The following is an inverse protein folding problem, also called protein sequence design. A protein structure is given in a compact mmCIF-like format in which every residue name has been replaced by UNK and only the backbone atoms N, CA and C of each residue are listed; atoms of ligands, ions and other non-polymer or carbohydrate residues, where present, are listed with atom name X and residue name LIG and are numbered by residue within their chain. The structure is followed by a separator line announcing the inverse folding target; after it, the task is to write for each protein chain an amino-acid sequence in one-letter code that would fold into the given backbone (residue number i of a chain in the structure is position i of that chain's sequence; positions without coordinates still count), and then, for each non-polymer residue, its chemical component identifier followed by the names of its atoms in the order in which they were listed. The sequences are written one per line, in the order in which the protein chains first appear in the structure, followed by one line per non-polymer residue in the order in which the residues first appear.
data_IF_122158937246
#
_entry.id   IF_122158937246
#
_cell.length_a   1.000
_cell.length_b   1.000
_cell.length_c   1.000
_cell.angle_alpha   90.00
_cell.angle_beta   90.00
_cell.angle_gamma   90.00
#
_symmetry.space_group_name_H-M   'P 1'
#
loop_
_entity.id
_entity.type
_entity.pdbx_description
1 polymer ?
#
# COMPACT_ATOMS: atom_id res chain seq x y z
N UNK A 1 -14.14 -8.44 -25.65
CA UNK A 1 -13.00 -7.91 -24.02
C UNK A 1 -13.14 -9.42 -23.17
N UNK A 2 -12.36 -9.86 -22.57
CA UNK A 2 -12.57 -11.27 -21.54
C UNK A 2 -11.21 -10.42 -20.36
N UNK A 3 -11.16 -11.42 -19.32
CA UNK A 3 -10.30 -10.99 -18.54
C UNK A 3 -9.48 -12.62 -17.76
N UNK A 4 -8.35 -12.53 -18.05
CA UNK A 4 -7.79 -13.67 -17.40
C UNK A 4 -6.68 -13.43 -15.93
N UNK A 5 -6.66 -14.16 -15.16
CA UNK A 5 -6.38 -13.46 -14.12
C UNK A 5 -4.91 -15.37 -13.78
N UNK A 6 -4.11 -14.42 -13.65
CA UNK A 6 -2.37 -14.81 -13.22
C UNK A 6 -2.26 -15.03 -11.55
N UNK A 7 -2.97 -13.90 -11.12
CA UNK A 7 -3.06 -14.56 -9.30
C UNK A 7 -3.78 -13.98 -8.98
N UNK A 8 -4.32 -14.07 -7.08
CA UNK A 8 -5.53 -13.84 -6.76
C UNK A 8 -6.44 -14.22 -7.55
N UNK A 9 -7.02 -15.39 -8.16
CA UNK A 9 -8.13 -15.15 -8.60
C UNK A 9 -8.39 -16.81 -7.39
N UNK A 10 -8.20 -17.39 -6.74
CA UNK A 10 -8.48 -18.59 -5.37
C UNK A 10 -7.65 -17.86 -3.94
N UNK A 11 -7.07 -17.53 -3.85
CA UNK A 11 -6.58 -16.53 -2.83
C UNK A 11 -5.60 -15.42 -2.96
N UNK A 12 -5.13 -15.05 -1.91
CA UNK A 12 -4.89 -13.37 -1.60
C UNK A 12 -4.12 -12.96 -2.19
N UNK A 13 -3.07 -13.49 -2.41
CA UNK A 13 -1.72 -12.90 -2.69
C UNK A 13 -1.32 -13.37 -4.36
N UNK A 14 -0.25 -12.21 -4.94
CA UNK A 14 0.12 -12.62 -6.25
C UNK A 14 -0.87 -11.53 -7.64
N UNK A 15 -1.33 -10.57 -6.44
CA UNK A 15 -2.58 -10.21 -7.93
C UNK A 15 -2.22 -9.64 -8.96
N UNK A 16 -2.55 -10.32 -10.13
CA UNK A 16 -2.15 -9.46 -11.46
C UNK A 16 -3.20 -10.59 -12.43
N UNK A 17 -3.79 -9.09 -13.07
CA UNK A 17 -5.11 -9.37 -13.64
C UNK A 17 -4.99 -9.36 -15.04
N UNK A 18 -5.17 -9.80 -16.38
CA UNK A 18 -5.13 -9.42 -17.84
C UNK A 18 -6.19 -9.21 -18.23
N UNK A 19 -6.45 -7.11 -18.92
CA UNK A 19 -7.69 -6.97 -19.41
C UNK A 19 -7.47 -7.15 -20.68
N UNK A 20 -8.02 -8.47 -21.53
CA UNK A 20 -7.64 -7.85 -23.02
C UNK A 20 -8.63 -7.44 -23.56
N UNK A 21 -8.18 -6.20 -24.16
CA UNK A 21 -9.27 -5.03 -24.73
C UNK A 21 -9.29 -5.81 -26.01
N UNK A 22 -8.76 -5.89 -26.55
CA UNK A 22 -8.44 -6.75 -28.21
C UNK A 22 -7.57 -7.50 -28.49
N UNK A 23 -7.53 -8.46 -29.94
CA UNK A 23 -6.38 -9.53 -30.38
C UNK A 23 -4.93 -8.96 -29.84
N UNK A 24 -4.70 -7.86 -30.13
CA UNK A 24 -3.49 -6.93 -30.46
C UNK A 24 -2.90 -5.97 -28.63
N UNK A 25 -4.27 -6.17 -27.82
CA UNK A 25 -3.53 -5.02 -26.89
C UNK A 25 -4.50 -5.77 -25.70
N UNK A 26 -3.40 -5.97 -24.21
CA UNK A 26 -3.84 -6.29 -23.49
C UNK A 26 -3.75 -5.36 -22.04
N UNK A 27 -4.34 -5.26 -21.62
CA UNK A 27 -3.44 -4.21 -19.84
C UNK A 27 -3.65 -4.77 -18.90
N UNK A 28 -2.31 -5.25 -18.21
CA UNK A 28 -1.97 -5.75 -16.96
C UNK A 28 -2.35 -4.86 -15.91
N UNK A 29 -3.47 -5.94 -14.93
CA UNK A 29 -3.88 -5.19 -13.74
C UNK A 29 -2.98 -5.26 -12.67
N UNK A 30 -1.97 -4.85 -11.68
CA UNK A 30 -1.02 -5.34 -10.86
C UNK A 30 -0.29 -6.08 -11.25
N UNK A 31 0.74 -6.88 -10.37
CA UNK A 31 2.13 -8.06 -10.78
C UNK A 31 2.55 -8.35 -9.55
N UNK A 32 1.82 -8.70 -8.43
CA UNK A 32 2.38 -8.95 -7.01
C UNK A 32 2.67 -10.01 -6.99
N UNK A 33 3.76 -10.54 -6.02
CA UNK A 33 4.72 -11.13 -5.62
C UNK A 33 3.37 -12.94 -5.02
N UNK A 34 3.19 -13.86 -4.69
CA UNK A 34 2.76 -14.66 -4.09
C UNK A 34 3.64 -15.22 -2.83
N UNK A 35 2.34 -14.98 -1.64
CA UNK A 35 3.36 -15.14 -0.16
C UNK A 35 2.82 -16.08 0.58
N UNK A 36 2.99 -16.31 1.99
CA UNK A 36 2.51 -17.11 2.62
C UNK A 36 1.93 -18.49 1.88
N UNK A 37 1.08 -19.53 2.17
CA UNK A 37 0.45 -20.74 1.80
C UNK A 37 0.49 -20.15 0.21
N UNK A 38 0.33 -19.45 -0.67
CA UNK A 38 0.04 -19.25 -1.74
C UNK A 38 1.59 -19.55 -2.59
N UNK A 39 2.62 -19.03 -1.85
CA UNK A 39 4.43 -18.75 -2.40
C UNK A 39 4.51 -19.89 -3.44
N UNK A 40 4.96 -18.98 -4.64
CA UNK A 40 5.35 -19.84 -5.75
C UNK A 40 7.38 -19.96 -5.45
N UNK A 41 7.83 -21.43 -5.82
CA UNK A 41 9.09 -21.15 -6.17
C UNK A 41 9.81 -20.39 -7.03
N UNK A 42 9.01 -20.43 -8.44
CA UNK A 42 9.19 -19.70 -9.42
C UNK A 42 8.10 -18.66 -9.44
N UNK A 43 8.99 -17.10 -9.43
CA UNK A 43 8.11 -15.81 -9.91
C UNK A 43 8.17 -15.82 -11.25
N UNK A 44 8.86 -16.35 -12.11
CA UNK A 44 8.97 -15.83 -13.66
C UNK A 44 7.53 -15.96 -13.77
N UNK A 45 7.80 -14.63 -14.83
CA UNK A 45 6.53 -14.63 -15.88
C UNK A 45 5.90 -15.72 -16.53
N UNK A 46 5.07 -16.33 -16.39
CA UNK A 46 4.72 -17.75 -17.04
C UNK A 46 3.70 -17.55 -18.38
N UNK A 47 2.97 -16.39 -18.32
CA UNK A 47 2.22 -15.94 -19.56
C UNK A 47 2.93 -15.20 -20.75
N UNK A 48 2.00 -14.97 -21.77
CA UNK A 48 2.59 -14.42 -23.15
C UNK A 48 2.34 -12.71 -22.65
N UNK A 49 3.58 -11.81 -22.62
CA UNK A 49 3.43 -10.87 -22.43
C UNK A 49 3.86 -9.68 -23.93
N UNK A 50 3.41 -10.24 -25.26
CA UNK A 50 3.46 -10.11 -26.47
C UNK A 50 2.18 -8.30 -26.84
N UNK A 51 1.31 -8.80 -26.52
CA UNK A 51 0.09 -7.79 -26.80
C UNK A 51 -0.10 -7.07 -25.32
N UNK A 52 0.33 -6.81 -23.79
CA UNK A 52 0.68 -6.57 -23.06
C UNK A 52 1.24 -4.93 -23.09
N UNK A 53 0.45 -3.62 -23.41
CA UNK A 53 0.81 -2.80 -23.88
C UNK A 53 0.97 -1.82 -22.68
N UNK A 54 0.47 -2.08 -21.52
CA UNK A 54 0.58 -1.09 -20.47
C UNK A 54 0.25 -2.05 -19.33
N UNK A 55 0.67 -1.63 -18.15
CA UNK A 55 0.79 -1.80 -16.68
C UNK A 55 -0.06 -0.68 -15.57
N UNK A 56 -1.14 -1.05 -15.14
CA UNK A 56 -1.85 -0.15 -14.09
C UNK A 56 -1.58 -0.66 -12.70
N UNK A 57 -0.82 -0.01 -11.75
CA UNK A 57 -1.10 -0.40 -10.70
C UNK A 57 -1.95 0.36 -9.56
N UNK A 58 -2.67 -0.32 -8.83
CA UNK A 58 -3.31 -0.12 -7.95
C UNK A 58 -2.87 0.55 -6.46
N UNK A 59 -1.92 -0.01 -6.15
CA UNK A 59 -1.78 0.50 -4.75
C UNK A 59 0.10 -0.60 -4.44
N UNK A 60 0.38 -0.01 -3.71
CA UNK A 60 2.58 -0.53 -3.60
C UNK A 60 2.54 -1.47 -2.84
N UNK A 61 1.75 -2.54 -2.30
CA UNK A 61 1.71 -3.59 -1.61
C UNK A 61 2.73 -4.49 -2.37
N UNK A 62 3.15 -5.34 -1.99
CA UNK A 62 4.35 -6.50 -2.47
C UNK A 62 3.42 -7.57 -3.41
N UNK A 63 2.61 -7.93 -2.77
CA UNK A 63 1.43 -8.64 -3.42
C UNK A 63 0.71 -7.94 -4.35
N UNK A 64 0.95 -6.89 -4.75
CA UNK A 64 0.42 -6.08 -6.24
C UNK A 64 1.26 -5.93 -6.99
N UNK A 65 2.62 -4.91 -6.32
CA UNK A 65 3.93 -5.01 -6.93
C UNK A 65 4.97 -5.84 -7.28
N UNK A 66 5.35 -6.67 -6.40
CA UNK A 66 6.42 -7.69 -6.22
C UNK A 66 7.19 -8.56 -6.95
N UNK A 67 6.16 -8.39 -8.31
CA UNK A 67 6.92 -9.30 -9.30
C UNK A 67 7.35 -8.46 -10.87
N UNK A 68 7.04 -6.85 -10.02
CA UNK A 68 7.31 -6.00 -11.37
C UNK A 68 9.19 -5.98 -11.88
N UNK A 69 9.92 -6.73 -11.24
CA UNK A 69 11.20 -6.79 -11.75
C UNK A 69 11.14 -7.83 -12.31
N UNK A 70 10.27 -9.08 -12.14
CA UNK A 70 10.37 -10.27 -13.00
C UNK A 70 9.90 -9.67 -14.60
N UNK A 71 8.53 -8.94 -14.40
CA UNK A 71 8.08 -8.48 -15.70
C UNK A 71 8.89 -7.95 -16.60
N UNK A 72 9.76 -6.99 -15.54
CA UNK A 72 10.66 -5.84 -16.24
C UNK A 72 11.67 -6.75 -16.92
N UNK A 73 11.99 -8.16 -16.32
CA UNK A 73 13.02 -9.27 -17.22
C UNK A 73 12.57 -9.75 -18.11
N UNK A 74 11.74 -10.42 -18.10
CA UNK A 74 10.83 -10.53 -19.67
C UNK A 74 10.44 -9.78 -20.63
N UNK A 75 11.17 -8.77 -20.50
CA UNK A 75 11.01 -7.59 -21.56
C UNK A 75 9.71 -6.75 -21.58
N UNK A 76 9.02 -6.60 -20.72
CA UNK A 76 7.80 -5.75 -20.46
C UNK A 76 8.78 -4.17 -20.86
N UNK A 77 7.96 -3.54 -22.02
CA UNK A 77 7.97 -2.14 -22.29
C UNK A 77 7.48 -0.93 -22.15
N UNK A 78 6.10 -1.41 -22.17
CA UNK A 78 5.12 -0.01 -21.84
C UNK A 78 5.37 0.56 -20.38
N UNK A 79 3.81 1.25 -20.53
CA UNK A 79 4.41 2.08 -19.54
C UNK A 79 3.43 1.48 -18.17
N UNK A 80 4.03 1.90 -17.05
CA UNK A 80 3.69 1.67 -15.84
C UNK A 80 2.41 2.87 -15.00
N UNK A 81 1.38 3.00 -15.06
CA UNK A 81 0.46 3.75 -15.04
C UNK A 81 0.36 3.69 -12.99
N UNK A 82 0.49 4.60 -12.06
CA UNK A 82 0.23 4.76 -10.94
C UNK A 82 -0.25 6.04 -10.25
N UNK A 83 -0.74 5.82 -9.57
CA UNK A 83 -1.14 7.55 -8.38
C UNK A 83 0.13 8.63 -8.41
N UNK A 84 0.20 9.59 -8.06
CA UNK A 84 1.15 10.60 -7.34
C UNK A 84 1.83 9.57 -6.16
N UNK A 85 1.12 9.49 -5.55
CA UNK A 85 1.66 8.66 -4.19
C UNK A 85 2.29 7.52 -4.43
N UNK A 86 1.71 6.67 -5.31
CA UNK A 86 2.03 5.61 -5.64
C UNK A 86 3.55 4.97 -6.44
N UNK A 87 3.50 6.38 -7.49
CA UNK A 87 4.64 6.49 -7.72
C UNK A 87 6.07 7.02 -6.77
N UNK A 88 5.58 7.74 -5.23
CA UNK A 88 6.60 8.31 -5.36
C UNK A 88 7.18 6.64 -4.28
N UNK A 89 6.43 5.65 -3.53
CA UNK A 89 6.59 4.78 -2.42
C UNK A 89 7.22 3.69 -3.60
N UNK A 90 6.08 3.42 -4.42
CA UNK A 90 7.05 2.40 -5.28
C UNK A 90 8.06 1.53 -5.22
N UNK A 91 9.54 2.53 -5.70
CA UNK A 91 10.98 2.58 -6.02
C UNK A 91 10.85 2.08 -4.40
N UNK A 92 10.61 2.51 -3.32
CA UNK A 92 11.03 1.99 -2.50
C UNK A 92 10.73 0.71 -1.65
N UNK A 93 9.98 0.05 -2.15
CA UNK A 93 9.35 -1.21 -2.42
C UNK A 93 9.86 -2.17 -2.85
N UNK A 94 10.69 -1.88 -4.34
CA UNK A 94 10.89 -2.35 -5.21
C UNK A 94 12.09 -2.89 -4.61
N UNK A 95 12.89 -1.75 -3.87
CA UNK A 95 14.06 -2.13 -3.75
C UNK A 95 14.72 -2.82 -2.39
N UNK A 96 13.50 -2.43 -1.49
CA UNK A 96 13.39 -3.92 -0.85
C UNK A 96 13.14 -5.12 -0.65
N UNK A 97 12.15 -5.21 -1.55
CA UNK A 97 12.11 -6.69 -2.14
C UNK A 97 13.06 -7.07 -2.81
N UNK A 98 13.74 -6.68 -3.52
CA UNK A 98 14.85 -7.20 -4.46
C UNK A 98 16.09 -7.03 -3.11
N UNK A 99 16.74 -6.31 -2.19
CA UNK A 99 17.18 -6.69 -1.28
C UNK A 99 17.17 -7.90 -0.71
N UNK A 100 16.42 -7.90 -0.52
CA UNK A 100 15.69 -9.07 0.82
C UNK A 100 15.49 -10.39 -0.12
N UNK A 101 14.65 -10.99 -1.04
CA UNK A 101 14.58 -11.73 -1.93
C UNK A 101 15.24 -12.06 -2.74
N UNK A 102 16.12 -11.39 -3.87
CA UNK A 102 16.55 -11.68 -4.97
C UNK A 102 17.89 -11.31 -5.06
N UNK A 103 18.42 -10.54 -4.75
CA UNK A 103 19.88 -9.97 -5.02
C UNK A 103 19.80 -8.49 -3.92
N UNK A 104 21.71 -8.70 -3.44
CA UNK A 104 22.25 -7.99 -2.47
C UNK A 104 23.10 -6.75 -3.51
N UNK A 105 23.28 -7.05 -4.98
CA UNK A 105 23.99 -6.30 -5.68
C UNK A 105 23.57 -4.96 -5.82
N UNK A 106 23.84 -3.80 -5.42
CA UNK A 106 23.80 -2.90 -5.75
C UNK A 106 23.34 -2.31 -6.98
N UNK A 107 24.86 -2.64 -8.01
CA UNK A 107 24.35 -2.54 -9.55
C UNK A 107 23.38 -2.64 -10.25
N UNK A 108 22.71 -3.77 -9.95
CA UNK A 108 21.68 -4.63 -10.28
C UNK A 108 20.02 -3.98 -9.97
N UNK A 109 20.30 -3.40 -8.61
CA UNK A 109 18.80 -3.40 -7.64
C UNK A 109 18.80 -1.48 -8.45
N UNK A 110 20.35 -0.76 -8.80
CA UNK A 110 19.88 0.37 -9.46
C UNK A 110 19.69 0.08 -10.67
N UNK A 111 19.57 -0.42 -11.14
CA UNK A 111 19.41 -0.53 -12.77
C UNK A 111 18.23 -1.11 -13.32
N UNK A 112 17.30 -1.72 -12.22
CA UNK A 112 15.77 -2.28 -12.08
C UNK A 112 15.52 -0.76 -11.80
N UNK A 113 15.52 -0.30 -10.58
CA UNK A 113 15.08 0.92 -11.07
C UNK A 113 14.96 2.25 -11.36
N UNK A 114 16.04 2.14 -12.26
CA UNK A 114 16.49 3.01 -13.12
C UNK A 114 15.46 2.70 -14.46
N UNK A 115 15.16 1.83 -14.68
CA UNK A 115 14.09 0.84 -15.60
C UNK A 115 12.52 1.06 -15.11
N UNK A 116 12.44 0.90 -14.10
CA UNK A 116 10.69 1.08 -13.23
C UNK A 116 10.93 2.57 -13.01
N UNK A 117 11.87 3.18 -13.10
CA UNK A 117 11.48 4.89 -13.16
C UNK A 117 11.11 5.40 -14.49
N UNK A 118 11.48 5.06 -15.47
CA UNK A 118 11.55 5.54 -16.66
C UNK A 118 10.29 5.10 -17.37
N UNK A 119 9.49 4.09 -16.68
CA UNK A 119 8.20 3.45 -16.93
C UNK A 119 7.13 3.72 -16.02
N UNK A 120 7.67 4.60 -14.73
CA UNK A 120 6.12 5.00 -14.32
C UNK A 120 5.91 6.06 -14.61
N UNK A 121 4.23 6.41 -15.06
CA UNK A 121 3.81 7.38 -15.23
C UNK A 121 2.78 8.06 -14.71
N UNK A 122 2.97 8.72 -13.43
CA UNK A 122 2.24 9.01 -12.26
C UNK A 122 0.75 10.11 -12.79
N UNK A 123 -0.23 9.75 -12.57
CA UNK A 123 -1.65 10.17 -13.19
C UNK A 123 -2.31 10.52 -11.54
N UNK A 124 -3.05 11.72 -11.65
CA UNK A 124 -4.04 12.33 -10.41
C UNK A 124 -5.02 11.76 -10.19
N UNK A 125 -5.97 11.66 -9.25
CA UNK A 125 -7.07 10.55 -8.71
C UNK A 125 -8.06 11.63 -10.08
N UNK A 126 -9.19 10.98 -10.36
CA UNK A 126 -10.75 11.30 -10.87
C UNK A 126 -10.58 11.97 -12.92
N UNK A 127 -8.40 11.92 -12.81
CA UNK A 127 -8.06 12.11 -13.94
C UNK A 127 -7.87 11.48 -14.86
N UNK A 128 -8.90 11.46 -16.34
CA UNK A 128 -9.13 9.86 -17.30
C UNK A 128 -6.95 10.36 -18.32
N UNK A 129 -6.75 9.23 -18.14
CA UNK A 129 -6.00 8.90 -19.17
C UNK A 129 -5.53 7.56 -20.24
N UNK A 130 -5.50 8.26 -21.27
CA UNK A 130 -5.51 7.14 -22.24
C UNK A 130 -4.44 5.75 -22.35
N UNK A 131 -4.76 4.72 -22.77
CA UNK A 131 -4.43 3.82 -22.55
C UNK A 131 -3.41 3.28 -24.19
N UNK A 132 -2.68 2.76 -24.05
CA UNK A 132 -1.99 2.52 -25.10
C UNK A 132 -2.45 1.05 -26.11
N UNK A 133 -3.42 1.38 -27.09
CA UNK A 133 -4.20 0.56 -27.73
C UNK A 133 -3.59 0.22 -29.36
N UNK A 134 -3.57 -1.16 -29.92
CA UNK A 134 -3.30 -1.23 -31.40
C UNK A 134 -4.79 -1.60 -31.60
N UNK A 135 -4.96 -0.94 -32.61
CA UNK A 135 -6.15 -1.44 -33.57
C UNK A 135 -7.72 0.06 -33.39
N UNK A 136 -8.99 -0.59 -33.89
CA UNK A 136 -9.88 0.25 -33.46
C UNK A 136 -10.51 0.52 -32.35
N UNK A 137 -10.31 -0.09 -31.81
CA UNK A 137 -10.62 -0.47 -29.93
C UNK A 137 -9.75 0.78 -29.12
N UNK A 138 -10.29 1.79 -28.56
CA UNK A 138 -9.04 2.68 -27.88
C UNK A 138 -9.81 2.56 -26.27
N UNK A 139 -9.11 2.35 -25.47
CA UNK A 139 -9.31 2.43 -23.43
C UNK A 139 -8.61 3.65 -23.02
N UNK A 140 -9.25 3.96 -21.79
CA UNK A 140 -8.84 5.06 -21.41
C UNK A 140 -8.97 4.54 -19.95
N UNK A 141 -7.86 4.67 -18.54
CA UNK A 141 -8.28 4.49 -17.50
C UNK A 141 -8.65 5.92 -16.53
N UNK A 142 -8.91 5.52 -15.05
CA UNK A 142 -9.39 6.73 -14.40
C UNK A 142 -8.74 6.40 -12.71
N UNK A 143 -8.15 6.34 -11.87
CA UNK A 143 -8.05 6.24 -10.29
C UNK A 143 -8.65 6.60 -9.50
N UNK A 144 -9.50 6.22 -9.12
CA UNK A 144 -10.28 6.90 -8.16
C UNK A 144 -9.52 6.39 -6.47
N UNK A 145 -10.17 6.94 -5.27
CA UNK A 145 -9.31 6.19 -3.78
C UNK A 145 -10.29 5.19 -3.59
N UNK A 146 -9.31 4.34 -2.87
CA UNK A 146 -9.33 2.70 -2.48
C UNK A 146 -9.31 2.91 -0.87
N UNK A 147 -8.80 4.03 -0.60
CA UNK A 147 -8.68 3.88 1.29
C UNK A 147 -7.97 3.11 1.97
N UNK A 148 -7.18 2.02 1.08
CA UNK A 148 -6.53 1.41 1.59
C UNK A 148 -5.17 1.77 2.21
N UNK A 149 -4.30 1.73 1.23
CA UNK A 149 -2.95 2.70 1.87
C UNK A 149 -3.03 3.90 0.71
N UNK A 150 -1.45 4.66 1.48
CA UNK A 150 -1.70 5.95 0.83
C UNK A 150 -1.17 5.61 -0.85
N UNK A 151 -2.03 6.71 -1.44
CA UNK A 151 -2.09 6.38 -2.80
C UNK A 151 -2.66 5.20 -3.67
N UNK A 152 -3.24 4.23 -2.80
CA UNK A 152 -4.39 3.28 -3.62
C UNK A 152 -5.72 3.69 -4.32
N UNK A 153 -5.66 3.03 -5.71
CA UNK A 153 -7.06 3.45 -5.96
C UNK A 153 -7.78 2.13 -6.53
N UNK A 154 -9.26 2.28 -6.62
CA UNK A 154 -9.36 1.58 -7.59
C UNK A 154 -9.75 2.13 -8.99
N UNK A 155 -9.76 1.31 -10.23
CA UNK A 155 -9.44 1.78 -11.40
C UNK A 155 -10.89 1.95 -12.31
N UNK A 156 -11.17 2.49 -13.03
CA UNK A 156 -12.32 2.69 -13.94
C UNK A 156 -11.21 2.75 -15.14
N UNK A 157 -11.83 1.45 -15.75
CA UNK A 157 -11.31 1.31 -17.53
C UNK A 157 -12.58 1.47 -18.41
N UNK A 158 -12.75 2.69 -19.20
CA UNK A 158 -13.64 2.83 -20.25
C UNK A 158 -12.97 2.26 -21.86
N UNK A 159 -13.83 0.94 -22.15
CA UNK A 159 -13.14 0.41 -23.35
C UNK A 159 -14.49 1.16 -24.15
N UNK A 160 -14.16 1.39 -25.59
CA UNK A 160 -14.29 2.53 -26.21
C UNK A 160 -14.56 1.63 -28.06
N UNK A 161 -15.32 1.27 -28.79
CA UNK A 161 -15.43 0.81 -30.08
C UNK A 161 -15.45 2.07 -31.20
N UNK A 162 -14.98 2.34 -31.95
CA UNK A 162 -14.80 3.23 -33.12
C UNK A 162 -14.99 2.41 -34.44
N UNK A 163 -15.99 2.66 -35.28
CA UNK A 163 -16.66 4.21 -35.31
C UNK A 163 -18.02 3.37 -34.78
N UNK A 164 -18.43 3.50 -33.58
CA UNK A 164 -19.83 3.25 -33.22
C UNK A 164 -20.43 4.66 -33.15
N UNK A 165 -21.70 4.84 -34.06
CA UNK A 165 -22.67 5.99 -33.73
C UNK A 165 -23.33 6.27 -32.86
N UNK A 166 -23.11 5.11 -31.92
CA UNK A 166 -23.37 5.16 -30.44
C UNK A 166 -22.16 5.00 -29.78
N UNK A 167 -22.25 6.08 -28.61
CA UNK A 167 -21.11 5.93 -27.53
C UNK A 167 -21.24 4.64 -26.49
N UNK A 168 -21.36 3.29 -27.39
CA UNK A 168 -21.13 1.92 -26.89
C UNK A 168 -19.34 1.72 -25.77
N UNK A 169 -19.57 2.46 -24.68
CA UNK A 169 -18.63 2.79 -23.58
C UNK A 169 -18.73 1.48 -22.90
N UNK A 170 -17.97 0.65 -22.58
CA UNK A 170 -18.22 -0.97 -21.96
C UNK A 170 -17.15 -0.76 -20.71
N UNK A 171 -17.38 -0.56 -19.32
CA UNK A 171 -16.76 0.33 -18.07
C UNK A 171 -16.20 -1.41 -17.46
N UNK A 172 -15.07 -1.23 -17.53
CA UNK A 172 -14.46 -2.25 -16.23
C UNK A 172 -13.88 -1.75 -15.33
N UNK A 173 -14.29 -2.51 -13.95
CA UNK A 173 -14.11 -1.37 -12.68
C UNK A 173 -13.06 -2.48 -12.18
N UNK A 174 -12.00 -2.63 -11.98
CA UNK A 174 -10.59 -3.07 -10.83
C UNK A 174 -10.75 -2.48 -9.30
N UNK A 175 -11.16 -3.25 -8.11
CA UNK A 175 -10.99 -2.69 -6.74
C UNK A 175 -9.89 -2.40 -6.20
N UNK A 176 -8.61 -3.17 -7.12
CA UNK A 176 -7.61 -3.19 -6.06
C UNK A 176 -7.80 -3.98 -4.31
N UNK A 177 -7.63 -3.44 -3.93
CA UNK A 177 -7.60 -3.52 -2.03
C UNK A 177 -8.63 -2.37 -1.83
N UNK A 178 -9.26 -2.60 -1.21
CA UNK A 178 -10.64 -1.42 -0.30
C UNK A 178 -9.95 -1.36 1.46
N UNK A 179 -9.65 0.55 1.08
CA UNK A 179 -9.72 0.42 2.74
C UNK A 179 -11.29 0.56 3.27
N UNK A 180 -10.95 0.21 4.93
CA UNK A 180 -12.48 0.32 6.02
C UNK A 180 -13.04 1.56 5.93
N UNK A 181 -14.09 1.85 6.43
CA UNK A 181 -14.38 3.23 6.69
C UNK A 181 -14.00 3.60 7.90
N UNK A 182 -13.70 4.53 7.63
CA UNK A 182 -13.14 5.95 8.55
C UNK A 182 -11.60 4.77 9.61
N UNK A 183 -10.95 4.35 8.52
CA UNK A 183 -9.77 4.07 8.76
C UNK A 183 -8.93 5.32 8.94
N UNK A 184 -8.10 5.89 9.87
CA UNK A 184 -6.72 7.44 10.39
C UNK A 184 -6.07 7.52 9.21
N UNK A 185 -5.90 8.43 9.02
CA UNK A 185 -5.62 9.24 7.47
C UNK A 185 -6.16 9.18 5.91
N UNK A 186 -6.60 8.05 6.06
CA UNK A 186 -7.08 8.29 4.34
C UNK A 186 -8.67 8.32 4.50
N UNK A 187 -9.16 9.26 3.23
CA UNK A 187 -10.27 9.01 2.74
C UNK A 187 -11.09 7.65 2.43
N UNK A 188 -12.36 7.56 3.04
CA UNK A 188 -13.09 6.59 2.90
C UNK A 188 -13.01 6.17 1.23
N UNK A 189 -13.37 4.95 0.98
CA UNK A 189 -13.51 4.87 -0.86
C UNK A 189 -15.01 5.33 -1.02
N UNK A 190 -15.39 5.52 -2.02
CA UNK A 190 -16.66 5.88 -2.65
C UNK A 190 -16.81 5.04 -3.84
N UNK A 191 -18.12 4.40 -3.68
CA UNK A 191 -18.02 3.03 -4.66
C UNK A 191 -18.38 4.37 -6.56
N UNK A 192 -17.94 3.10 -7.61
CA UNK A 192 -18.02 4.10 -8.44
C UNK A 192 -19.45 4.11 -9.36
N UNK A 193 -19.51 5.30 -9.65
CA UNK A 193 -21.61 5.27 -10.20
C UNK A 193 -21.93 4.10 -11.26
N UNK A 194 -21.16 3.96 -12.13
CA UNK A 194 -21.29 2.39 -12.73
C UNK A 194 -19.92 1.78 -12.68
N UNK A 195 -20.49 0.14 -13.30
CA UNK A 195 -19.48 -0.75 -13.70
C UNK A 195 -20.14 -1.94 -14.43
N UNK A 196 -19.84 -2.09 -15.84
CA UNK A 196 -20.31 -3.38 -16.64
C UNK A 196 -20.02 -4.36 -16.30
N UNK A 197 -18.81 -4.33 -16.00
CA UNK A 197 -18.22 -5.35 -15.36
C UNK A 197 -17.22 -5.54 -14.04
N UNK A 198 -17.15 -5.34 -12.69
CA UNK A 198 -16.61 -5.31 -11.33
C UNK A 198 -15.56 -6.89 -11.27
N UNK A 199 -14.50 -6.41 -11.22
CA UNK A 199 -14.00 -7.20 -10.54
C UNK A 199 -13.28 -6.78 -8.99
N UNK A 200 -13.18 -7.22 -7.93
CA UNK A 200 -13.37 -7.14 -6.58
C UNK A 200 -12.83 -7.74 -5.67
N UNK A 201 -12.36 -7.45 -4.84
CA UNK A 201 -11.25 -8.29 -3.75
C UNK A 201 -12.54 -8.45 -2.72
N UNK A 202 -12.11 -9.47 -1.91
CA UNK A 202 -12.97 -10.43 -0.79
C UNK A 202 -12.48 -10.92 0.61
N UNK A 203 -11.18 -10.45 0.60
CA UNK A 203 -10.36 -10.76 1.90
C UNK A 203 -11.41 -10.83 2.70
N UNK A 204 -11.88 -9.94 3.20
CA UNK A 204 -13.16 -10.34 4.64
C UNK A 204 -14.40 -10.45 4.10
N UNK A 205 -14.81 -11.34 2.95
CA UNK A 205 -16.26 -11.79 2.62
C UNK A 205 -16.92 -12.18 3.49
N UNK A 206 -16.41 -12.67 4.74
CA UNK A 206 -16.78 -13.56 5.44
C UNK A 206 -17.09 -13.61 6.59
N UNK A 207 -16.86 -11.71 6.83
CA UNK A 207 -17.51 -11.35 8.27
C UNK A 207 -17.25 -9.39 8.14
N UNK A 208 -17.81 -9.22 9.57
CA UNK A 208 -17.47 -8.00 9.75
C UNK A 208 -16.17 -7.67 10.65
N UNK A 209 -15.96 -6.52 10.42
CA UNK A 209 -14.58 -5.78 11.51
C UNK A 209 -15.53 -5.14 12.51
N UNK A 210 -14.79 -5.14 13.71
CA UNK A 210 -15.36 -4.24 15.06
C UNK A 210 -15.01 -2.92 14.52
N UNK A 211 -16.10 -1.60 15.00
CA UNK A 211 -15.82 -0.27 14.20
C UNK A 211 -14.40 0.28 15.19
N UNK A 212 -14.22 1.60 14.40
CA UNK A 212 -12.53 1.80 14.95
C UNK A 212 -12.75 2.73 16.47
N UNK A 213 -14.04 2.77 16.85
CA UNK A 213 -14.22 3.21 18.42
C UNK A 213 -13.39 2.39 19.46
N UNK A 214 -14.09 1.09 19.53
CA UNK A 214 -13.78 0.02 20.04
C UNK A 214 -12.92 -0.70 19.79
N UNK A 215 -11.97 -0.65 18.35
CA UNK A 215 -10.43 -1.24 18.02
C UNK A 215 -9.42 0.02 18.75
N UNK A 216 -10.14 1.58 18.80
CA UNK A 216 -9.21 2.58 19.50
C UNK A 216 -9.12 2.48 21.53
N UNK A 217 -10.22 1.84 21.85
CA UNK A 217 -10.43 1.44 23.17
C UNK A 217 -9.73 0.03 23.56
N UNK A 218 -9.89 -1.11 22.90
CA UNK A 218 -9.03 -2.34 22.76
C UNK A 218 -7.39 -2.01 22.79
N UNK A 219 -6.72 -1.05 21.96
CA UNK A 219 -5.81 -0.53 22.04
C UNK A 219 -5.09 -0.61 23.14
N UNK A 220 -6.04 0.90 23.26
CA UNK A 220 -5.75 1.60 24.77
C UNK A 220 -5.47 0.78 26.29
N UNK A 221 -6.62 -0.42 26.29
CA UNK A 221 -6.56 -0.78 27.67
C UNK A 221 -5.69 -1.64 27.65
N UNK A 222 -4.98 -2.40 26.25
CA UNK A 222 -3.90 -3.46 26.20
C UNK A 222 -2.65 -2.91 26.77
N UNK A 223 -2.32 -1.28 26.18
CA UNK A 223 -1.34 -0.66 26.46
C UNK A 223 -1.29 -0.24 27.93
N UNK A 224 -2.86 0.28 28.72
CA UNK A 224 -2.76 0.26 30.08
C UNK A 224 -2.02 -0.23 30.81
N UNK A 225 -2.97 -1.62 30.57
CA UNK A 225 -2.46 -2.97 31.25
C UNK A 225 -1.29 -3.17 31.29
N UNK A 226 -0.23 -3.48 30.23
CA UNK A 226 0.82 -3.57 29.98
C UNK A 226 1.99 -2.56 30.31
N UNK A 227 1.50 -0.95 30.48
CA UNK A 227 2.29 -0.14 31.22
C UNK A 227 2.08 0.48 33.08
N UNK A 228 0.58 -0.56 33.29
CA UNK A 228 0.60 -0.88 34.57
C UNK A 228 1.83 -1.24 36.05
N UNK A 229 2.51 -2.13 35.37
CA UNK A 229 3.54 -3.03 35.66
C UNK A 229 5.03 -2.52 35.03
N UNK A 230 5.06 -1.58 34.25
CA UNK A 230 6.40 -1.00 33.20
C UNK A 230 6.65 -2.39 31.81
N UNK A 231 6.15 -3.20 31.44
CA UNK A 231 5.70 -3.45 30.69
C UNK A 231 5.87 -3.14 29.49
N UNK A 232 6.74 -3.90 27.97
CA UNK A 232 6.90 -3.69 26.91
C UNK A 232 5.69 -3.96 25.98
N UNK A 233 4.93 -2.76 25.26
CA UNK A 233 3.80 -3.42 24.18
C UNK A 233 4.45 -3.72 22.63
N UNK A 234 4.97 -4.96 22.31
CA UNK A 234 5.46 -5.41 21.00
C UNK A 234 4.22 -5.36 19.95
N UNK A 235 4.28 -4.64 18.88
CA UNK A 235 3.57 -4.64 18.07
C UNK A 235 4.07 -5.10 16.39
N UNK A 236 3.75 -6.58 15.93
CA UNK A 236 4.36 -6.54 15.13
C UNK A 236 3.62 -5.62 14.00
N UNK A 237 3.81 -5.75 12.36
CA UNK A 237 3.07 -4.54 11.82
C UNK A 237 3.88 -4.12 10.66
N UNK A 238 3.27 -4.45 9.22
CA UNK A 238 3.78 -4.24 7.94
C UNK A 238 4.08 -2.77 7.84
N UNK A 239 5.44 -2.64 7.25
CA UNK A 239 5.75 -0.95 7.41
C UNK A 239 5.26 -0.02 6.66
N UNK A 240 4.19 -0.05 6.01
CA UNK A 240 3.44 0.28 4.87
C UNK A 240 1.90 0.50 5.58
N UNK A 241 1.38 1.46 5.77
CA UNK A 241 0.11 1.10 6.06
C UNK A 241 -0.34 1.28 7.44
N UNK A 242 -0.37 -0.13 7.95
CA UNK A 242 -0.24 0.02 9.53
C UNK A 242 0.23 0.36 10.17
N UNK A 243 1.18 0.73 10.39
CA UNK A 243 2.40 1.09 11.20
C UNK A 243 2.20 2.53 10.97
N UNK A 244 1.70 3.36 10.59
CA UNK A 244 1.21 4.58 10.31
C UNK A 244 -0.30 5.03 10.59
N UNK A 245 -0.77 3.82 10.65
CA UNK A 245 -2.46 4.12 11.22
C UNK A 245 -2.16 3.90 12.97
N UNK A 246 -1.14 3.36 13.15
CA UNK A 246 -1.03 3.32 14.93
C UNK A 246 -0.08 3.50 15.16
N UNK A 247 0.56 4.72 14.86
CA UNK A 247 1.35 6.30 14.89
C UNK A 247 0.43 7.11 15.48
N UNK A 248 -0.78 6.99 14.55
CA UNK A 248 -1.47 8.25 14.44
C UNK A 248 -2.91 8.18 15.72
N UNK A 249 -3.04 6.68 15.93
CA UNK A 249 -3.67 6.66 16.88
C UNK A 249 -3.55 6.61 18.26
N UNK A 250 -1.82 5.99 18.64
CA UNK A 250 -1.02 6.44 19.50
C UNK A 250 -0.81 7.61 19.39
N UNK A 251 -0.59 8.82 18.78
CA UNK A 251 -0.63 10.38 19.07
C UNK A 251 -1.83 11.01 19.41
N UNK A 252 -3.17 10.79 19.54
CA UNK A 252 -4.45 10.35 19.84
C UNK A 252 -4.66 10.50 20.91
N UNK A 253 -4.48 8.81 21.80
CA UNK A 253 -4.53 8.46 22.60
C UNK A 253 -3.43 9.03 24.03
N UNK A 254 -2.34 9.47 23.22
CA UNK A 254 -1.15 10.31 24.36
C UNK A 254 -2.10 12.17 24.53
N UNK A 255 -2.36 12.68 22.95
CA UNK A 255 -2.79 14.08 23.33
C UNK A 255 -3.71 14.47 24.10
N UNK A 256 -4.66 13.13 24.09
CA UNK A 256 -6.12 13.32 25.05
C UNK A 256 -6.42 13.41 26.37
N UNK A 257 -4.83 12.05 26.62
CA UNK A 257 -4.66 12.18 28.19
C UNK A 257 -4.50 13.38 28.89
N UNK A 258 -4.48 13.31 30.27
CA UNK A 258 -3.80 14.48 30.62
C UNK A 258 -2.74 14.57 30.78
N UNK A 259 -1.97 15.79 31.18
CA UNK A 259 -0.49 15.95 31.17
C UNK A 259 0.43 15.56 32.58
N UNK A 260 -0.40 14.93 33.70
CA UNK A 260 0.21 13.92 34.41
C UNK A 260 -0.43 12.48 34.49
N UNK A 261 -0.86 11.94 33.02
CA UNK A 261 -1.18 10.56 33.07
C UNK A 261 0.40 10.35 32.49
N UNK A 262 0.43 8.40 32.82
CA UNK A 262 1.80 7.69 32.63
C UNK A 262 1.65 7.56 31.03
N UNK A 263 0.88 8.18 30.32
CA UNK A 263 0.96 8.03 28.56
C UNK A 263 2.09 8.99 28.19
N UNK A 264 2.27 10.47 29.20
CA UNK A 264 3.01 11.45 28.87
C UNK A 264 4.66 10.32 28.84
N UNK A 265 4.86 9.58 29.80
CA UNK A 265 6.61 9.60 29.38
C UNK A 265 6.28 7.86 28.78
N UNK A 266 5.12 7.16 28.28
CA UNK A 266 5.63 6.11 27.35
C UNK A 266 6.77 6.78 26.06
N UNK A 267 7.80 5.41 26.13
CA UNK A 267 7.77 5.81 24.70
C UNK A 267 7.40 5.32 23.38
N UNK A 268 6.89 5.53 22.55
CA UNK A 268 6.72 4.90 21.13
C UNK A 268 8.08 4.57 20.72
N UNK A 269 8.55 3.58 20.05
CA UNK A 269 9.64 2.75 19.03
C UNK A 269 9.06 2.62 17.88
N UNK A 270 9.53 3.33 16.77
CA UNK A 270 9.67 2.46 15.83
C UNK A 270 10.93 1.73 14.97
N UNK A 271 10.62 0.22 15.18
CA UNK A 271 12.18 -0.33 14.86
C UNK A 271 11.93 -0.64 13.36
N UNK A 272 12.05 -0.16 12.64
CA UNK A 272 12.13 -0.58 11.35
C UNK A 272 12.22 0.92 10.28
N UNK A 273 13.35 0.94 9.47
CA UNK A 273 13.90 1.66 8.76
C UNK A 273 12.85 1.86 7.56
N UNK A 274 12.21 0.60 6.92
CA UNK A 274 11.83 0.68 5.81
C UNK A 274 10.28 1.43 6.89
N UNK A 275 9.55 1.54 7.51
CA UNK A 275 8.31 2.06 7.92
C UNK A 275 8.95 3.56 8.07
N UNK A 276 9.98 3.81 8.96
CA UNK A 276 10.54 4.63 8.92
C UNK A 276 10.47 5.97 7.47
N UNK A 277 11.35 5.52 6.49
CA UNK A 277 10.96 5.66 4.81
C UNK A 277 9.86 6.08 4.63
N UNK A 278 8.73 4.83 4.98
CA UNK A 278 7.26 4.95 4.19
C UNK A 278 6.87 6.35 4.93
N UNK A 279 7.07 6.80 6.36
CA UNK A 279 6.52 7.37 7.31
C UNK A 279 6.72 9.30 6.53
N UNK A 280 8.11 9.33 6.13
CA UNK A 280 8.16 10.20 5.75
C UNK A 280 7.87 10.24 4.34
N UNK A 281 7.39 9.72 3.59
CA UNK A 281 6.79 9.69 2.33
C UNK A 281 5.31 10.32 2.55
N UNK A 282 4.72 9.53 3.46
CA UNK A 282 3.04 9.91 4.20
C UNK A 282 3.07 11.34 4.32
N UNK A 283 4.02 12.04 5.09
CA UNK A 283 3.88 13.28 5.30
C UNK A 283 4.21 14.04 4.56
N UNK A 284 5.29 13.79 3.34
CA UNK A 284 5.21 14.28 2.10
C UNK A 284 3.94 14.60 1.06
N UNK A 285 3.04 13.31 1.33
CA UNK A 285 1.71 13.57 1.21
C UNK A 285 0.26 13.86 1.60
N UNK A 286 0.56 14.27 2.67
CA UNK A 286 -0.31 14.99 3.87
C UNK A 286 -1.44 15.73 2.79
N UNK A 287 -0.76 16.08 1.94
CA UNK A 287 -2.19 16.89 1.05
C UNK A 287 -3.36 16.01 0.44
N UNK A 288 -3.01 14.44 0.68
CA UNK A 288 -3.97 13.52 0.23
C UNK A 288 -4.63 12.70 1.46
N UNK A 289 -4.41 13.21 2.53
CA UNK A 289 -4.80 12.69 3.95
C UNK A 289 -6.57 13.43 3.79
N UNK A 290 -7.38 12.41 4.57
CA UNK A 290 -8.60 12.92 5.07
C UNK A 290 -8.83 14.13 5.77
N UNK A 291 -10.36 14.68 6.13
CA UNK A 291 -10.81 15.79 6.60
C UNK A 291 -9.96 15.74 8.20
N UNK A 292 -10.39 14.86 8.68
CA UNK A 292 -9.42 14.44 10.68
C UNK A 292 -7.98 15.07 10.55
N UNK A 293 -7.35 13.78 10.04
CA UNK A 293 -5.81 14.24 9.50
C UNK A 293 -5.30 15.97 9.41
N UNK A 294 -5.98 16.34 7.98
CA UNK A 294 -5.47 17.81 7.90
C UNK A 294 -6.09 18.13 9.01
N UNK A 295 -7.29 18.39 9.78
CA UNK A 295 -7.75 19.05 11.21
C UNK A 295 -6.73 19.25 12.23
N UNK A 296 -6.06 18.28 12.15
CA UNK A 296 -5.15 18.26 13.29
C UNK A 296 -3.58 18.66 12.83
N UNK A 297 -3.25 18.81 11.88
CA UNK A 297 -1.92 19.20 11.39
C UNK A 297 -2.54 20.93 11.17
N UNK A 298 -3.51 21.39 11.07
CA UNK A 298 -3.82 22.66 10.98
C UNK A 298 -3.73 23.32 12.58
N UNK A 299 -4.35 22.70 13.35
CA UNK A 299 -3.90 22.91 14.76
C UNK A 299 -2.13 22.98 15.80
N UNK A 300 -1.50 22.58 14.75
CA UNK A 300 0.03 22.53 15.11
C UNK A 300 0.40 21.17 15.35
N UNK A 301 -0.63 19.62 15.33
CA UNK A 301 -0.81 18.60 15.54
C UNK A 301 0.67 17.81 14.80
N UNK A 302 1.24 16.53 14.78
CA UNK A 302 2.04 15.79 14.07
C UNK A 302 1.37 14.36 14.06
N UNK A 303 0.28 13.83 13.75
CA UNK A 303 0.51 12.51 14.16
C UNK A 303 0.85 11.24 13.93
N UNK A 304 2.71 11.65 12.76
CA UNK A 304 3.41 11.06 12.69
C UNK A 304 4.98 11.07 13.02
N UNK A 305 4.78 12.32 13.78
CA UNK A 305 6.15 12.53 14.03
C UNK A 305 5.97 13.26 15.36
N UNK A 306 5.44 12.92 16.62
CA UNK A 306 5.33 13.29 18.00
C UNK A 306 6.44 13.06 18.83
N UNK A 307 6.75 14.06 19.68
CA UNK A 307 7.68 13.74 20.50
C UNK A 307 8.10 12.16 21.40
N UNK A 308 6.98 11.48 21.51
CA UNK A 308 7.38 10.31 22.29
C UNK A 308 7.60 9.14 21.23
N UNK A 309 7.58 9.65 19.93
CA UNK A 309 8.34 8.69 18.68
C UNK A 309 9.61 8.69 18.85
N UNK A 310 10.40 7.76 18.82
CA UNK A 310 11.95 7.52 18.68
C UNK A 310 11.79 6.45 17.02
N UNK A 311 12.63 6.66 16.44
CA UNK A 311 12.65 5.46 14.76
C UNK A 311 14.24 5.21 14.81
N UNK A 312 14.21 4.26 14.62
CA UNK A 312 15.56 2.74 15.04
C UNK A 312 15.77 2.06 13.16
N UNK A 313 16.79 2.86 12.96
CA UNK A 313 17.56 2.76 11.43
C UNK A 313 18.89 1.67 11.76
N UNK A 314 19.09 1.64 12.91
CA UNK A 314 20.55 0.40 12.84
C UNK A 314 20.42 -0.58 13.46
N UNK A 315 20.73 -1.84 13.64
CA UNK A 315 20.93 -2.85 14.52
C UNK A 315 21.42 -2.38 15.98
N UNK A 316 22.96 -1.76 15.52
CA UNK A 316 23.59 -1.13 17.01
C UNK A 316 22.12 -0.30 17.96
N UNK A 317 21.57 0.54 17.27
CA UNK A 317 20.55 1.18 18.04
C UNK A 317 19.11 0.56 18.09
N UNK A 318 19.19 -0.41 17.98
CA UNK A 318 18.01 -1.38 18.30
C UNK A 318 18.61 -1.92 19.39
N UNK A 319 19.88 -2.56 19.73
CA UNK A 319 20.52 -3.24 20.55
C UNK A 319 20.76 -2.28 21.64
N UNK A 320 20.88 -0.81 21.66
CA UNK A 320 21.22 0.21 22.57
C UNK A 320 19.65 0.45 23.71
N UNK A 321 19.01 0.28 22.72
CA UNK A 321 17.39 0.57 23.37
C UNK A 321 16.77 -0.49 23.89
N UNK A 322 16.93 -1.90 23.16
CA UNK A 322 16.62 -2.78 23.93
C UNK A 322 17.27 -3.18 25.39
N UNK A 323 18.77 -2.72 25.49
CA UNK A 323 19.47 -2.30 26.54
C UNK A 323 18.82 -1.45 27.94
N UNK A 324 18.66 -0.28 27.31
CA UNK A 324 18.32 0.98 27.96
C UNK A 324 16.64 0.55 28.68
N UNK A 325 16.23 -0.07 27.53
CA UNK A 325 14.43 -0.13 28.37
C UNK A 325 14.54 -2.00 29.49
N UNK A 326 15.36 -2.46 28.91
CA UNK A 326 16.00 -3.26 29.95
C UNK A 326 16.03 -3.19 31.45
N UNK A 327 17.00 -2.17 31.56
CA UNK A 327 17.95 -2.16 32.97
C UNK A 327 17.51 -0.66 33.72
N UNK A 328 16.14 -0.40 32.97
CA UNK A 328 15.40 0.69 33.62
C UNK A 328 14.28 1.03 33.69
N UNK A 329 13.82 -0.36 33.52
CA UNK A 329 11.99 -0.82 33.24
C UNK A 329 11.44 -0.10 32.75
N UNK A 330 12.01 0.61 31.66
CA UNK A 330 10.62 1.96 31.08
C UNK A 330 9.64 1.27 30.45
N UNK A 331 8.33 1.83 30.66
CA UNK A 331 7.49 0.99 29.98
C UNK A 331 7.53 1.99 27.94
N UNK A 332 6.86 0.98 27.31
CA UNK A 332 7.55 1.43 25.79
C UNK A 332 6.09 0.76 25.10
N UNK A 333 6.33 1.19 23.88
CA UNK A 333 5.61 0.31 22.71
C UNK A 333 6.34 0.53 21.64
N UNK A 334 6.83 -0.88 21.35
CA UNK A 334 7.72 -0.61 19.96
C UNK A 334 6.99 -1.74 18.31
N UNK A 335 7.07 -0.97 17.62
CA UNK A 335 6.24 -1.43 16.20
C UNK A 335 7.47 -1.88 15.66
N UNK A 336 7.31 -3.23 15.07
CA UNK A 336 8.73 -3.48 14.44
C UNK A 336 7.91 -4.31 13.23
N UNK A 337 8.65 -4.74 12.28
CA UNK A 337 8.27 -5.55 11.02
C UNK A 337 8.59 -6.98 11.41
N UNK A 338 8.41 -8.20 10.81
CA UNK A 338 7.16 -8.28 9.92
C UNK A 338 5.67 -8.10 10.51
N UNK A 339 4.91 -7.94 9.39
CA UNK A 339 3.44 -7.88 10.60
C UNK A 339 3.26 -8.94 10.43
N UNK A 340 3.52 -9.92 10.02
CA UNK A 340 2.99 -11.54 10.27
C UNK A 340 3.92 -12.41 11.47
N UNK A 341 5.05 -11.54 11.38
CA UNK A 341 6.56 -12.37 12.54
C UNK A 341 6.77 -13.75 11.46
N UNK A 342 6.99 -13.52 10.30
CA UNK A 342 7.77 -13.96 8.93
C UNK A 342 8.88 -14.35 9.38
#
# INVERSE_FOLDING_TARGET
MHILHHGAANGVTGSCHELAVNKHTSILIDCGLFQGEDAKADLSIEFNITNITALIVTHCHIDHVGRIPYLLAAGFKGPIFTTLATAGLLPLVIEDALKVGVTRDPKIIKACLSLLNKRIIAVDYKSWFELPCKGEQTAKARFQRAGHILGSAYVEIDIINKPSLSKNTHRVVFSGDLGAPYTPLLPAPKPPYKADTLVIESTYGDKNHQGRKERTQTLKSVIEHAVADNGVVLVPAFSIGRTQELLYELEQLIHKTPKNSKWRDVHVILDSPMAANFTVQYIKFKHLWDAEAKRKIAKGRHPLDFKNLTTIDTHHEHKAIINYLTSHQTPAIILAASGMCS
#
